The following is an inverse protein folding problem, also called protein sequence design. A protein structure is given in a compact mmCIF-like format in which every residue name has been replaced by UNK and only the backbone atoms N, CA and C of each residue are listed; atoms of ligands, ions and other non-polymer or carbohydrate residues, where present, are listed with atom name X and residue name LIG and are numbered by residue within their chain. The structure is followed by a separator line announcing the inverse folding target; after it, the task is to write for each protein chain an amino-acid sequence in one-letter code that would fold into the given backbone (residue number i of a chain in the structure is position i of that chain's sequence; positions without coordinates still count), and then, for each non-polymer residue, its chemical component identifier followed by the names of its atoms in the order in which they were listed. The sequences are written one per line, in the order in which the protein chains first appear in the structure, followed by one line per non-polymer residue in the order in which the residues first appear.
data_IF_619441863152
#
_entry.id   IF_619441863152
#
_cell.length_a   1.000
_cell.length_b   1.000
_cell.length_c   1.000
_cell.angle_alpha   90.00
_cell.angle_beta   90.00
_cell.angle_gamma   90.00
#
_symmetry.space_group_name_H-M   'P 1'
#
loop_
_entity.id
_entity.type
_entity.pdbx_description
1 polymer ?
#
# COMPACT_ATOMS: atom_id res chain seq x y z
N UNK A 1 -19.02 13.83 -16.32
CA UNK A 1 -19.63 13.42 -15.73
C UNK A 1 -18.67 11.63 -15.71
N UNK A 2 -19.36 11.19 -14.49
CA UNK A 2 -18.55 9.83 -14.84
C UNK A 2 -19.75 8.68 -15.25
N UNK A 3 -19.40 7.34 -15.59
CA UNK A 3 -19.76 6.07 -15.64
C UNK A 3 -20.98 6.54 -16.80
N UNK A 4 -20.93 7.22 -18.29
CA UNK A 4 -21.57 7.24 -19.02
C UNK A 4 -21.43 5.80 -19.58
N UNK A 5 -20.65 4.87 -19.29
CA UNK A 5 -20.67 3.85 -20.15
C UNK A 5 -19.92 3.70 -21.81
N UNK A 6 -18.78 4.93 -21.99
CA UNK A 6 -18.09 5.32 -22.91
C UNK A 6 -16.89 4.55 -23.17
N UNK A 7 -16.37 4.19 -23.74
CA UNK A 7 -15.16 3.21 -24.21
C UNK A 7 -14.83 2.45 -23.14
N UNK A 8 -15.78 1.23 -22.21
CA UNK A 8 -15.15 0.95 -21.98
C UNK A 8 -15.02 -0.86 -21.87
N UNK A 9 -13.76 -1.61 -21.87
CA UNK A 9 -13.70 -2.66 -22.31
C UNK A 9 -13.58 -3.51 -20.99
N UNK A 10 -14.81 -4.62 -21.26
CA UNK A 10 -14.26 -5.55 -20.48
C UNK A 10 -13.92 -7.20 -20.76
N UNK A 11 -13.17 -7.47 -20.44
CA UNK A 11 -13.31 -9.27 -20.92
C UNK A 11 -13.91 -10.08 -20.66
N UNK A 12 -14.69 -10.40 -21.96
CA UNK A 12 -15.62 -12.22 -21.28
C UNK A 12 -15.08 -12.74 -20.16
N UNK A 13 -13.72 -13.10 -20.11
CA UNK A 13 -13.46 -14.01 -19.03
C UNK A 13 -13.19 -13.06 -17.47
N UNK A 14 -13.70 -11.96 -17.48
CA UNK A 14 -13.71 -11.25 -15.90
C UNK A 14 -15.24 -11.38 -15.26
N UNK A 15 -14.93 -11.57 -13.90
CA UNK A 15 -15.85 -11.74 -13.12
C UNK A 15 -16.09 -10.52 -12.38
N UNK A 16 -17.74 -10.17 -12.74
CA UNK A 16 -18.23 -8.47 -11.87
C UNK A 16 -19.11 -8.71 -11.16
N UNK A 17 -18.61 -8.57 -9.69
CA UNK A 17 -20.11 -8.39 -8.68
C UNK A 17 -21.51 -7.58 -8.58
N UNK A 18 -21.89 -7.65 -7.79
CA UNK A 18 -23.23 -6.94 -7.72
C UNK A 18 -22.64 -5.29 -7.70
N UNK A 19 -23.26 -4.21 -8.14
CA UNK A 19 -23.18 -2.93 -7.78
C UNK A 19 -21.87 -2.51 -8.46
N UNK A 20 -21.31 -2.80 -9.02
CA UNK A 20 -19.77 -2.71 -9.38
C UNK A 20 -20.39 -1.50 -10.65
N UNK A 21 -19.56 -0.15 -10.02
CA UNK A 21 -19.61 1.20 -11.04
C UNK A 21 -18.17 1.30 -11.86
N UNK A 22 -17.97 1.01 -13.32
CA UNK A 22 -17.18 1.29 -13.98
C UNK A 22 -16.84 2.48 -14.96
N UNK A 23 -16.00 3.22 -14.71
CA UNK A 23 -15.54 4.70 -15.28
C UNK A 23 -15.34 4.50 -16.65
N UNK A 24 -16.06 5.82 -17.39
CA UNK A 24 -14.95 6.26 -18.80
C UNK A 24 -13.96 5.52 -19.70
N UNK A 25 -13.75 4.87 -20.91
CA UNK A 25 -12.08 4.67 -21.19
C UNK A 25 -11.49 3.73 -20.28
N UNK A 26 -12.23 2.61 -19.40
CA UNK A 26 -11.50 1.63 -18.10
C UNK A 26 -11.66 0.40 -19.07
N UNK A 27 -10.22 -0.24 -19.28
CA UNK A 27 -10.24 -1.36 -19.35
C UNK A 27 -9.86 -2.54 -18.24
N UNK A 28 -10.61 -3.41 -17.91
CA UNK A 28 -10.64 -4.88 -17.46
C UNK A 28 -10.40 -6.23 -18.08
N UNK A 29 -9.36 -6.25 -18.10
CA UNK A 29 -8.87 -7.81 -18.55
C UNK A 29 -8.79 -9.03 -18.14
N UNK A 30 -8.79 -10.25 -18.82
CA UNK A 30 -8.93 -11.41 -18.49
C UNK A 30 -8.29 -11.76 -16.97
N UNK A 31 -9.47 -12.71 -16.20
CA UNK A 31 -8.85 -13.25 -15.25
C UNK A 31 -8.97 -12.55 -13.95
N UNK A 32 -9.73 -11.17 -14.54
CA UNK A 32 -9.81 -10.39 -13.39
C UNK A 32 -11.26 -10.64 -12.18
N UNK A 33 -10.92 -10.66 -11.22
CA UNK A 33 -12.23 -10.58 -10.47
C UNK A 33 -12.13 -9.50 -9.33
N UNK A 34 -13.34 -8.89 -9.67
CA UNK A 34 -13.97 -7.68 -8.98
C UNK A 34 -15.24 -7.97 -8.04
N UNK A 35 -14.78 -7.72 -6.69
CA UNK A 35 -16.13 -7.86 -5.89
C UNK A 35 -17.40 -7.00 -5.86
N UNK A 36 -18.40 -6.93 -5.11
CA UNK A 36 -19.27 -6.57 -4.81
C UNK A 36 -19.15 -4.78 -4.49
N UNK A 37 -19.82 -4.00 -4.77
CA UNK A 37 -19.76 -2.53 -4.33
C UNK A 37 -18.42 -1.90 -4.70
N UNK A 38 -17.98 -2.34 -5.67
CA UNK A 38 -16.21 -1.73 -5.94
C UNK A 38 -16.65 -0.88 -7.15
N UNK A 39 -16.16 0.50 -6.94
CA UNK A 39 -15.96 1.94 -7.24
C UNK A 39 -14.88 1.80 -8.47
N UNK A 40 -14.49 2.06 -9.73
CA UNK A 40 -13.24 1.66 -10.66
C UNK A 40 -13.48 3.11 -11.21
N UNK A 41 -13.06 4.47 -11.13
CA UNK A 41 -12.76 5.61 -11.59
C UNK A 41 -13.01 5.25 -13.16
N UNK A 42 -12.81 6.63 -14.20
CA UNK A 42 -12.79 6.79 -15.57
C UNK A 42 -10.72 6.46 -15.59
N UNK A 43 -10.41 6.62 -17.12
CA UNK A 43 -9.29 5.99 -17.67
C UNK A 43 -8.30 4.68 -16.87
N UNK A 44 -8.79 4.45 -16.07
CA UNK A 44 -8.48 2.78 -15.00
C UNK A 44 -7.70 1.81 -16.20
N UNK A 45 -7.16 0.87 -15.68
CA UNK A 45 -6.18 -0.19 -16.65
C UNK A 45 -6.13 -1.48 -15.28
N UNK A 46 -7.20 -2.22 -15.20
CA UNK A 46 -7.14 -3.31 -14.15
C UNK A 46 -7.22 -4.72 -14.87
N UNK A 47 -5.97 -5.74 -14.47
CA UNK A 47 -5.49 -6.64 -14.82
C UNK A 47 -4.11 -6.50 -15.62
N UNK A 48 -3.24 -5.74 -16.22
CA UNK A 48 -2.45 -5.37 -17.19
C UNK A 48 -1.67 -6.11 -17.00
N UNK A 49 -1.44 -6.70 -18.21
CA UNK A 49 -0.46 -8.15 -18.38
C UNK A 49 0.62 -8.02 -18.21
N UNK A 50 1.39 -8.97 -17.61
CA UNK A 50 2.80 -9.21 -17.74
C UNK A 50 3.47 -8.92 -19.14
N UNK A 51 5.16 -8.57 -18.96
CA UNK A 51 5.70 -8.54 -20.51
C UNK A 51 5.53 -9.54 -21.59
N UNK A 52 5.46 -11.17 -21.30
CA UNK A 52 5.36 -11.97 -21.78
C UNK A 52 4.53 -12.00 -23.02
N UNK A 53 2.64 -11.45 -22.52
CA UNK A 53 1.70 -11.43 -22.88
C UNK A 53 2.59 -10.60 -24.75
N UNK A 54 3.08 -10.46 -25.11
CA UNK A 54 3.80 -9.72 -26.38
C UNK A 54 4.36 -10.36 -27.12
N UNK A 55 5.45 -11.63 -26.31
CA UNK A 55 5.83 -13.05 -26.93
C UNK A 55 5.40 -14.29 -27.06
N UNK A 56 4.73 -14.50 -26.07
CA UNK A 56 3.91 -15.79 -25.91
C UNK A 56 2.73 -15.85 -26.13
N UNK A 57 2.70 -16.48 -27.25
CA UNK A 57 1.31 -17.07 -28.13
C UNK A 57 0.12 -17.56 -27.33
N UNK A 58 0.30 -18.65 -25.93
CA UNK A 58 -0.03 -19.49 -24.98
C UNK A 58 -0.01 -18.47 -23.95
N UNK A 59 -0.18 -16.98 -23.78
CA UNK A 59 -0.01 -16.37 -22.27
C UNK A 59 -1.55 -16.39 -21.94
N UNK A 60 -1.58 -16.59 -20.19
CA UNK A 60 -2.90 -16.76 -19.70
C UNK A 60 -2.49 -15.28 -18.73
N UNK A 61 -2.89 -14.89 -18.47
CA UNK A 61 -3.27 -13.50 -17.97
C UNK A 61 -3.76 -13.95 -16.23
N UNK A 62 -2.19 -14.11 -15.24
CA UNK A 62 -2.75 -14.35 -13.82
C UNK A 62 -3.60 -13.69 -13.43
N UNK A 63 -4.26 -14.22 -12.42
CA UNK A 63 -5.51 -13.65 -11.79
C UNK A 63 -5.22 -12.34 -10.49
N UNK A 64 -6.18 -11.63 -11.09
CA UNK A 64 -6.40 -10.32 -10.40
C UNK A 64 -7.39 -10.35 -9.67
N UNK A 65 -7.38 -9.69 -8.20
CA UNK A 65 -8.68 -9.74 -7.49
C UNK A 65 -8.97 -8.38 -7.08
N UNK A 66 -10.35 -7.66 -6.77
CA UNK A 66 -10.03 -6.20 -6.54
C UNK A 66 -11.55 -7.15 -5.71
N UNK A 67 -11.10 -6.48 -3.76
CA UNK A 67 -11.95 -7.13 -2.49
C UNK A 67 -13.34 -5.93 -2.80
N UNK A 68 -14.51 -6.51 -2.16
CA UNK A 68 -15.44 -5.40 -1.99
C UNK A 68 -14.95 -3.93 -1.85
N UNK A 69 -16.01 -2.99 -1.88
CA UNK A 69 -16.18 -1.83 -1.29
C UNK A 69 -14.98 -1.15 -1.67
N UNK A 70 -13.98 -1.42 -2.73
CA UNK A 70 -12.93 -1.11 -3.21
C UNK A 70 -12.78 0.37 -4.05
N UNK A 71 -12.54 1.30 -3.62
CA UNK A 71 -12.20 2.27 -4.16
C UNK A 71 -11.38 2.96 -5.34
N UNK A 72 -11.21 2.32 -6.68
CA UNK A 72 -10.33 2.70 -7.53
C UNK A 72 -10.53 4.55 -8.65
N UNK A 73 -9.17 5.23 -7.98
CA UNK A 73 -9.45 6.25 -8.66
C UNK A 73 -8.89 6.70 -9.92
N UNK A 74 -9.47 7.46 -10.72
CA UNK A 74 -8.95 7.80 -12.28
C UNK A 74 -7.07 7.33 -12.59
N UNK A 75 -6.87 7.21 -13.88
CA UNK A 75 -5.59 6.48 -14.24
C UNK A 75 -4.62 5.80 -13.50
N UNK A 76 -5.49 5.10 -12.35
CA UNK A 76 -5.19 4.10 -12.24
C UNK A 76 -4.87 3.11 -12.64
N UNK A 77 -3.63 2.27 -12.76
CA UNK A 77 -3.09 1.08 -13.63
C UNK A 77 -2.73 0.02 -12.78
N UNK A 78 -3.17 -1.29 -12.43
CA UNK A 78 -3.32 -2.56 -11.89
C UNK A 78 -2.59 -3.89 -12.42
N UNK A 79 -1.81 -4.27 -12.42
CA UNK A 79 -1.35 -5.49 -13.12
C UNK A 79 -1.72 -6.58 -12.84
N UNK A 80 -1.96 -7.69 -13.71
CA UNK A 80 -2.63 -9.02 -13.61
C UNK A 80 -1.65 -9.27 -11.99
N UNK A 81 -2.30 -10.47 -11.55
CA UNK A 81 -1.94 -11.55 -10.07
C UNK A 81 -1.63 -10.55 -9.01
N UNK A 82 -1.96 -9.89 -9.24
CA UNK A 82 -2.43 -9.01 -7.73
C UNK A 82 -3.68 -9.06 -7.09
N UNK A 83 -3.79 -9.40 -5.70
CA UNK A 83 -5.16 -9.64 -4.55
C UNK A 83 -5.00 -7.94 -3.67
N UNK A 84 -6.40 -7.46 -3.83
CA UNK A 84 -6.96 -6.53 -2.98
C UNK A 84 -7.45 -6.25 -1.89
N UNK A 85 -7.62 -7.00 -0.71
CA UNK A 85 -8.55 -7.07 0.26
C UNK A 85 -9.72 -6.11 -0.13
N UNK A 86 -11.12 -6.25 1.06
CA UNK A 86 -11.98 -5.73 1.25
C UNK A 86 -11.54 -4.23 1.13
N UNK A 87 -12.61 -3.13 0.13
CA UNK A 87 -12.33 -1.50 1.26
C UNK A 87 -10.89 -0.80 0.64
N UNK A 88 -10.13 -1.66 -0.32
CA UNK A 88 -8.88 -0.90 -0.78
C UNK A 88 -9.21 0.31 -1.74
N UNK A 89 -8.38 1.11 -1.26
CA UNK A 89 -8.17 2.36 -2.23
C UNK A 89 -6.96 3.05 -2.51
N UNK A 90 -8.03 3.59 -4.00
CA UNK A 90 -6.06 4.71 -4.38
C UNK A 90 -6.83 6.26 -4.75
N UNK A 91 -5.63 6.75 -4.87
CA UNK A 91 -5.60 7.73 -5.41
C UNK A 91 -5.49 7.72 -6.68
N UNK A 92 -5.31 9.11 -7.19
CA UNK A 92 -5.09 9.50 -8.85
C UNK A 92 -3.82 8.28 -9.63
N UNK A 93 -3.57 8.37 -10.88
CA UNK A 93 -2.60 7.93 -11.30
C UNK A 93 -1.58 6.99 -10.76
N UNK A 94 -1.98 6.07 -9.73
CA UNK A 94 -1.38 4.75 -9.00
C UNK A 94 -0.94 3.83 -10.06
N UNK A 95 0.19 3.57 -9.98
CA UNK A 95 0.89 2.25 -10.57
C UNK A 95 1.48 1.01 -9.80
N UNK A 96 0.08 -0.35 -9.42
CA UNK A 96 0.38 -1.51 -8.42
C UNK A 96 1.00 -2.70 -9.18
N UNK A 97 2.69 -2.50 -9.59
CA UNK A 97 2.65 -3.91 -10.63
C UNK A 97 2.13 -5.56 -10.24
N UNK A 98 2.53 -6.39 -10.85
CA UNK A 98 2.06 -7.70 -10.48
C UNK A 98 2.69 -8.39 -9.12
N UNK A 99 1.49 -9.60 -9.24
CA UNK A 99 1.85 -10.71 -7.45
C UNK A 99 2.10 -9.00 -6.62
N UNK A 100 1.68 -8.14 -6.44
CA UNK A 100 1.48 -7.74 -4.65
C UNK A 100 -0.18 -7.94 -4.20
N UNK A 101 0.20 -8.14 -2.77
CA UNK A 101 -1.02 -8.51 -1.83
C UNK A 101 -0.82 -7.43 -0.81
N UNK A 102 -1.89 -6.75 -1.00
CA UNK A 102 -3.04 -5.44 0.03
C UNK A 102 -4.23 -6.11 1.31
N UNK A 103 -3.70 -6.49 2.54
CA UNK A 103 -4.82 -6.67 3.17
C UNK A 103 -6.14 -5.84 2.96
N UNK A 104 -7.07 -6.16 3.90
CA UNK A 104 -8.08 -4.84 3.89
C UNK A 104 -7.93 -3.74 4.50
N UNK A 105 -8.85 -2.81 3.95
CA UNK A 105 -8.45 -1.21 4.25
C UNK A 105 -7.34 -0.70 3.98
N UNK A 106 -6.72 -0.96 3.35
CA UNK A 106 -5.29 -0.30 2.42
C UNK A 106 -5.58 0.48 1.38
N UNK A 107 -4.82 2.01 1.37
CA UNK A 107 -5.15 2.73 1.28
C UNK A 107 -3.34 3.26 -0.15
N UNK A 108 -3.40 3.88 -1.04
CA UNK A 108 -2.53 3.90 -2.30
C UNK A 108 -2.64 5.23 -2.49
N UNK A 109 -2.24 6.24 -2.06
CA UNK A 109 -2.17 8.15 -2.48
C UNK A 109 -1.68 7.97 -4.35
N UNK A 110 -2.01 9.37 -4.31
CA UNK A 110 -2.05 9.64 -6.01
C UNK A 110 -0.42 9.65 -6.07
N UNK A 111 -0.06 9.34 -7.13
CA UNK A 111 1.12 9.27 -7.76
C UNK A 111 1.48 8.09 -7.34
N UNK A 112 1.33 7.00 -6.58
CA UNK A 112 2.54 5.87 -5.70
C UNK A 112 2.91 5.01 -6.60
N UNK A 113 3.54 4.66 -6.89
CA UNK A 113 4.02 3.25 -7.33
C UNK A 113 4.68 2.04 -7.26
N UNK A 114 4.34 1.04 -7.30
CA UNK A 114 4.24 -0.20 -6.02
C UNK A 114 4.84 -1.29 -7.00
N UNK A 115 6.40 -1.55 -7.17
CA UNK A 115 7.17 -1.90 -8.39
C UNK A 115 7.10 -3.57 -8.21
N UNK A 116 5.84 -4.39 -7.35
CA UNK A 116 5.26 -5.40 -7.43
C UNK A 116 6.23 -6.56 -6.61
N UNK A 117 5.21 -7.73 -6.52
CA UNK A 117 6.08 -8.78 -5.40
C UNK A 117 6.22 -8.19 -3.90
N UNK A 118 5.50 -7.69 -3.31
CA UNK A 118 4.76 -7.07 -2.49
C UNK A 118 3.77 -7.40 -1.47
N UNK A 119 3.84 -7.35 0.08
CA UNK A 119 3.09 -7.69 0.81
C UNK A 119 3.04 -6.49 1.70
N UNK A 120 1.25 -6.30 1.97
CA UNK A 120 0.74 -5.42 2.65
C UNK A 120 -0.27 -6.11 3.81
N UNK A 121 -0.36 -5.79 5.36
CA UNK A 121 -0.97 -6.12 5.97
C UNK A 121 -2.45 -5.51 6.62
N UNK A 122 -3.05 -5.14 6.87
CA UNK A 122 -4.95 -4.62 7.47
C UNK A 122 -4.23 -3.13 7.42
N UNK A 123 -5.16 -2.31 7.14
CA UNK A 123 -4.73 -0.55 7.29
C UNK A 123 -3.74 0.21 7.22
N UNK A 124 -3.14 -0.31 5.88
CA UNK A 124 -1.33 0.48 5.43
C UNK A 124 -2.01 1.60 4.69
N UNK A 125 -1.55 2.87 5.29
CA UNK A 125 -1.90 3.91 4.26
C UNK A 125 -0.65 4.73 3.74
N UNK A 126 -0.94 4.61 2.31
CA UNK A 126 0.61 4.95 1.46
C UNK A 126 -0.11 6.55 1.36
N UNK A 127 0.76 7.57 1.40
CA UNK A 127 0.43 9.07 0.93
C UNK A 127 0.91 9.16 -0.53
N UNK A 128 1.02 10.11 -0.95
CA UNK A 128 1.06 10.41 -2.57
C UNK A 128 2.55 10.14 -2.92
N UNK A 129 2.86 9.70 -4.17
CA UNK A 129 4.00 9.74 -4.67
C UNK A 129 5.21 8.92 -3.52
N UNK A 130 4.46 7.56 -3.25
CA UNK A 130 5.46 6.72 -2.83
C UNK A 130 5.90 5.80 -3.46
N UNK A 131 7.38 5.48 -3.34
CA UNK A 131 7.72 4.09 -4.16
C UNK A 131 7.93 3.16 -3.23
N UNK A 132 7.58 1.76 -3.89
CA UNK A 132 8.06 0.68 -3.27
C UNK A 132 8.41 0.06 -3.98
N UNK A 133 9.87 -0.33 -3.75
CA UNK A 133 10.67 -1.35 -4.45
C UNK A 133 10.01 -2.72 -4.22
N UNK A 134 10.53 -3.54 -5.43
CA UNK A 134 9.90 -4.92 -5.07
C UNK A 134 10.49 -5.72 -4.04
N UNK A 135 9.54 -6.75 -3.50
CA UNK A 135 9.65 -7.52 -2.09
C UNK A 135 10.11 -6.84 -1.02
N UNK A 136 9.33 -5.93 -0.96
CA UNK A 136 8.98 -5.15 0.39
C UNK A 136 7.73 -6.20 1.10
N UNK A 137 7.70 -6.06 2.41
CA UNK A 137 7.00 -6.50 3.14
C UNK A 137 6.77 -5.30 4.38
N UNK A 138 5.05 -5.25 4.54
CA UNK A 138 4.70 -3.63 5.25
C UNK A 138 3.91 -4.58 5.96
N UNK A 139 3.94 -4.49 7.72
CA UNK A 139 2.94 -4.93 8.98
C UNK A 139 1.73 -4.34 8.30
N UNK A 140 1.25 -4.38 9.76
CA UNK A 140 -0.29 -4.14 10.11
C UNK A 140 -1.07 -2.50 9.83
N UNK A 141 -1.48 -1.44 9.94
CA UNK A 141 -1.16 -0.40 10.35
C UNK A 141 -0.29 1.06 10.54
N UNK A 142 0.81 0.42 8.96
CA UNK A 142 1.58 1.53 8.85
C UNK A 142 1.17 2.22 8.00
N UNK A 143 1.82 3.32 8.33
CA UNK A 143 1.81 4.82 7.48
C UNK A 143 2.79 5.21 6.83
N UNK A 144 2.85 5.45 5.35
CA UNK A 144 3.91 6.16 4.55
C UNK A 144 3.61 7.22 4.06
N UNK A 145 3.97 8.15 4.14
CA UNK A 145 4.26 9.37 4.25
C UNK A 145 4.35 9.48 2.97
N UNK A 146 4.16 11.48 2.18
CA UNK A 146 4.42 11.50 0.75
C UNK A 146 6.14 10.94 0.47
N UNK A 147 6.64 11.04 -0.86
CA UNK A 147 7.85 11.26 -1.61
C UNK A 147 8.27 10.23 -0.53
N UNK A 148 8.29 9.30 0.26
CA UNK A 148 9.14 7.77 0.87
C UNK A 148 9.50 7.16 -0.36
N UNK A 149 10.80 6.48 -0.39
CA UNK A 149 11.33 5.31 -1.00
C UNK A 149 12.22 4.16 -0.52
N UNK A 150 10.84 3.00 -0.79
CA UNK A 150 11.73 1.45 -0.73
C UNK A 150 12.56 1.37 -1.53
N UNK A 151 13.92 0.82 -1.41
CA UNK A 151 14.75 0.43 -2.35
C UNK A 151 15.28 -0.99 -2.41
N UNK A 152 16.03 -1.63 -3.07
CA UNK A 152 15.59 -2.80 -2.87
C UNK A 152 16.95 -4.02 -3.73
N UNK A 153 17.96 -3.02 -4.31
CA UNK A 153 19.22 -3.51 -5.07
C UNK A 153 20.47 -3.12 -3.87
N UNK A 154 21.04 -3.82 -3.27
CA UNK A 154 22.62 -3.25 -1.95
C UNK A 154 23.44 -2.62 -2.74
N UNK A 155 23.55 -3.00 -3.87
CA UNK A 155 25.05 -2.52 -4.62
C UNK A 155 24.47 -2.60 -6.32
N UNK A 156 23.89 -1.81 -6.51
CA UNK A 156 23.44 -1.73 -7.94
C UNK A 156 24.24 -1.23 -9.09
N UNK A 157 23.97 -2.03 -10.22
CA UNK A 157 23.20 -2.97 -10.77
C UNK A 157 23.37 -4.31 -10.24
N UNK A 158 22.57 -4.95 -9.35
CA UNK A 158 23.02 -6.82 -9.36
C UNK A 158 21.74 -7.33 -9.77
N UNK A 159 22.22 -8.71 -9.54
CA UNK A 159 20.87 -9.86 -9.56
C UNK A 159 20.04 -9.72 -7.96
N UNK A 160 20.91 -9.55 -6.85
CA UNK A 160 19.99 -8.84 -5.49
C UNK A 160 18.79 -8.16 -5.65
N UNK A 161 18.05 -9.29 -5.32
CA UNK A 161 16.56 -7.77 -4.92
C UNK A 161 16.00 -8.17 -3.49
N UNK A 162 16.39 -7.21 -2.56
CA UNK A 162 15.68 -7.68 -1.04
C UNK A 162 15.60 -6.38 -0.49
N UNK A 163 13.83 -6.43 -0.80
CA UNK A 163 12.77 -5.03 -0.26
C UNK A 163 13.07 -5.54 1.12
N UNK A 164 12.57 -4.07 1.83
CA UNK A 164 12.81 -3.40 3.34
C UNK A 164 11.83 -4.42 3.71
N UNK A 165 11.39 -4.28 5.20
CA UNK A 165 10.45 -4.80 6.32
C UNK A 165 10.08 -4.05 7.14
N UNK A 166 9.03 -3.70 7.18
CA UNK A 166 8.49 -3.18 7.92
C UNK A 166 7.11 -3.26 8.80
N UNK A 167 7.59 -3.41 9.91
CA UNK A 167 6.50 -4.11 11.29
C UNK A 167 5.66 -2.61 11.74
N UNK A 168 4.77 -3.45 12.28
CA UNK A 168 3.36 -2.79 12.39
C UNK A 168 3.29 -1.67 13.34
N UNK A 169 2.57 -0.71 12.94
CA UNK A 169 1.72 0.57 13.77
C UNK A 169 3.50 1.24 13.10
N UNK A 170 4.86 1.50 12.37
CA UNK A 170 5.56 2.01 12.02
C UNK A 170 4.61 3.17 11.00
N UNK A 171 5.89 4.00 11.37
CA UNK A 171 5.73 5.42 10.48
C UNK A 171 6.81 5.89 9.69
N UNK A 172 6.92 5.75 8.56
CA UNK A 172 7.81 6.26 7.65
C UNK A 172 7.41 7.43 7.25
N UNK A 173 8.12 9.09 7.62
CA UNK A 173 8.15 10.02 7.55
C UNK A 173 8.17 10.70 6.22
N UNK A 174 7.81 11.28 5.58
CA UNK A 174 8.07 12.73 4.29
C UNK A 174 9.56 12.00 4.04
N UNK A 175 9.89 11.75 2.85
CA UNK A 175 11.06 12.21 1.98
C UNK A 175 11.92 11.31 2.51
N UNK A 176 11.50 10.20 3.69
CA UNK A 176 12.39 9.02 3.86
C UNK A 176 12.73 7.89 2.81
N UNK A 177 14.01 7.75 2.65
CA UNK A 177 15.08 6.41 2.21
C UNK A 177 14.75 5.17 2.97
N UNK A 178 14.27 3.81 2.44
CA UNK A 178 15.09 2.90 3.26
C UNK A 178 16.28 1.77 2.37
N UNK A 179 17.18 1.95 2.86
CA UNK A 179 18.08 1.06 2.14
C UNK A 179 17.16 -0.73 1.73
N UNK A 180 17.70 -1.62 1.04
CA UNK A 180 18.03 -2.99 0.70
C UNK A 180 17.84 -3.36 2.04
N UNK A 181 17.47 -4.42 2.34
CA UNK A 181 17.09 -5.65 3.25
C UNK A 181 17.02 -4.87 4.61
N UNK A 182 16.71 -3.68 4.79
CA UNK A 182 16.72 -3.12 6.17
C UNK A 182 15.35 -3.46 7.02
N UNK A 183 15.31 -3.89 8.51
CA UNK A 183 14.11 -4.18 8.75
C UNK A 183 13.76 -2.89 10.02
N UNK A 184 12.99 -2.64 9.75
CA UNK A 184 12.23 -1.57 10.96
C UNK A 184 11.21 -2.17 11.55
N UNK A 185 11.22 -1.89 13.05
CA UNK A 185 10.86 -2.71 14.11
C UNK A 185 9.18 -2.45 14.11
N UNK A 186 8.33 -2.78 15.60
CA UNK A 186 7.16 -1.96 15.36
C UNK A 186 7.04 -1.00 16.33
N UNK A 187 6.16 0.15 15.66
CA UNK A 187 5.95 1.01 16.37
C UNK A 187 6.78 1.96 16.52
N UNK A 188 7.54 1.96 15.30
CA UNK A 188 8.67 3.00 14.68
C UNK A 188 8.33 4.59 14.16
N UNK A 189 9.42 5.63 14.17
CA UNK A 189 9.17 6.44 13.55
C UNK A 189 10.21 7.29 13.24
N UNK A 190 10.24 7.00 11.60
CA UNK A 190 11.32 7.29 10.79
C UNK A 190 11.24 9.09 11.19
N UNK A 191 12.07 10.36 11.24
CA UNK A 191 12.26 11.52 11.10
C UNK A 191 12.19 11.81 9.08
N UNK A 192 11.37 13.19 9.15
CA UNK A 192 11.18 13.47 7.48
C UNK A 192 13.08 13.33 7.28
N UNK A 193 12.83 13.07 5.57
CA UNK A 193 14.34 12.87 4.79
C UNK A 193 15.31 11.93 5.53
N UNK A 194 14.63 11.00 6.43
CA UNK A 194 15.95 10.11 7.01
C UNK A 194 16.43 9.14 5.38
N UNK A 195 17.25 9.02 5.63
CA UNK A 195 18.30 8.17 4.97
C UNK A 195 18.74 6.30 5.75
N UNK A 196 17.34 5.45 6.13
CA UNK A 196 17.76 4.24 7.14
C UNK A 196 18.96 3.47 6.14
N UNK A 197 19.86 3.39 7.11
CA UNK A 197 20.99 2.55 6.89
C UNK A 197 20.67 1.36 7.56
N UNK A 198 20.53 0.87 8.63
CA UNK A 198 20.28 0.10 9.49
C UNK A 198 19.50 -0.09 9.94
N UNK A 199 19.09 -1.70 10.43
CA UNK A 199 17.93 -2.44 11.06
C UNK A 199 17.58 -0.79 12.36
N UNK A 200 16.63 -0.88 12.68
CA UNK A 200 15.91 -0.12 13.69
C UNK A 200 14.96 -1.44 14.45
N UNK A 201 14.91 -0.96 15.73
CA UNK A 201 14.40 -2.01 16.73
C UNK A 201 12.65 -1.52 17.24
N UNK A 202 12.20 -2.12 18.04
CA UNK A 202 10.71 -1.64 18.36
C UNK A 202 10.91 -0.12 19.08
N UNK A 203 9.67 0.45 18.60
CA UNK A 203 9.34 1.59 19.57
C UNK A 203 10.43 2.75 19.23
N UNK A 204 11.72 2.51 18.32
CA UNK A 204 12.88 3.94 17.96
C UNK A 204 12.41 4.89 17.17
N UNK A 205 12.63 6.30 17.27
CA UNK A 205 12.66 7.51 16.85
C UNK A 205 14.12 7.31 15.98
N UNK A 206 14.11 7.10 14.49
CA UNK A 206 15.84 7.33 14.10
C UNK A 206 15.15 8.49 12.90
N UNK A 207 16.23 9.39 12.74
CA UNK A 207 16.44 10.75 12.08
C UNK A 207 18.03 11.00 11.13
N UNK A 208 17.98 11.38 10.09
CA UNK A 208 19.24 12.15 9.50
C UNK A 208 19.40 10.94 8.45
N UNK A 209 20.92 11.70 7.83
CA UNK A 209 21.42 10.68 6.72
C UNK A 209 22.95 10.73 7.27
N UNK A 210 23.47 9.49 7.73
CA UNK A 210 22.71 8.58 7.17
C UNK A 210 21.73 8.49 9.03
N UNK A 211 20.70 8.26 8.78
CA UNK A 211 19.78 7.76 9.90
C UNK A 211 20.39 7.12 11.38
N UNK A 212 20.23 7.97 12.38
CA UNK A 212 20.25 7.30 13.50
C UNK A 212 19.39 7.19 14.41
N UNK A 213 19.63 6.56 15.76
CA UNK A 213 18.66 6.11 16.95
C UNK A 213 18.56 7.60 17.58
N UNK A 214 17.87 8.09 17.97
CA UNK A 214 17.77 9.20 18.76
C UNK A 214 17.19 9.33 20.49
N UNK A 215 16.09 8.18 20.47
CA UNK A 215 15.20 8.12 21.37
C UNK A 215 14.59 7.02 21.16
N UNK A 216 13.71 6.81 21.98
CA UNK A 216 12.57 5.78 22.17
C UNK A 216 10.94 7.12 21.56
N UNK A 217 10.18 6.12 20.83
CA UNK A 217 8.96 7.17 20.58
C UNK A 217 8.22 7.28 21.55
N UNK A 218 8.04 6.96 22.81
CA UNK A 218 7.31 6.59 23.92
C UNK A 218 7.59 7.90 24.64
N UNK A 219 9.28 8.53 24.94
CA UNK A 219 9.30 9.72 25.58
C UNK A 219 8.96 11.31 24.35
N UNK A 220 8.19 11.02 23.62
CA UNK A 220 7.39 12.00 22.71
C UNK A 220 6.36 12.49 23.00
N UNK A 221 6.08 13.34 23.49
CA UNK A 221 5.34 14.45 24.19
C UNK A 221 4.38 15.40 23.33
N UNK A 222 3.67 15.93 23.24
CA UNK A 222 2.67 17.36 22.60
C UNK A 222 3.02 18.08 23.29
N UNK A 223 2.94 19.56 22.91
CA UNK A 223 3.13 21.13 23.78
C UNK A 223 2.07 20.83 25.14
N UNK A 224 1.24 19.85 25.39
CA UNK A 224 0.43 19.93 26.49
C UNK A 224 1.75 18.52 27.34
N UNK A 225 2.78 18.19 27.38
CA UNK A 225 3.05 17.02 27.92
C UNK A 225 2.58 16.01 27.68
N UNK A 226 1.38 15.49 27.07
CA UNK A 226 0.27 14.50 26.48
C UNK A 226 1.20 13.45 25.51
N UNK A 227 1.72 12.05 25.85
CA UNK A 227 2.60 11.21 25.06
C UNK A 227 1.78 11.10 23.50
N UNK A 228 2.71 11.56 22.65
CA UNK A 228 2.08 11.09 20.62
C UNK A 228 2.15 9.38 20.57
N UNK A 229 3.41 8.39 21.45
CA UNK A 229 3.41 6.79 20.80
C UNK A 229 2.98 6.35 22.00
N UNK A 230 2.42 4.78 21.94
CA UNK A 230 2.47 4.44 20.58
C UNK A 230 0.75 5.35 19.93
N UNK A 231 0.83 5.54 18.90
CA UNK A 231 -0.13 6.18 18.45
C UNK A 231 -1.52 5.53 18.08
N UNK A 232 -1.75 4.18 18.28
CA UNK A 232 -2.99 3.60 17.88
C UNK A 232 -4.35 3.95 19.03
N UNK A 233 -4.09 4.26 20.68
CA UNK A 233 -4.42 4.80 21.32
C UNK A 233 -4.62 6.48 21.28
N UNK A 234 -4.24 7.14 20.74
CA UNK A 234 -4.05 8.48 20.46
C UNK A 234 -4.93 9.09 19.03
N UNK A 235 -5.06 8.15 17.74
CA UNK A 235 -5.46 8.44 16.96
C UNK A 235 -6.45 7.38 16.11
N UNK A 236 -7.35 7.85 15.97
CA UNK A 236 -8.84 6.62 15.80
C UNK A 236 -9.37 7.16 14.38
N UNK A 237 -9.08 8.49 13.32
CA UNK A 237 -9.61 8.79 12.52
C UNK A 237 -9.19 7.46 11.48
N UNK A 238 -10.57 6.86 10.89
CA UNK A 238 -10.66 5.53 9.70
C UNK A 238 -9.85 4.20 9.98
N UNK A 239 -10.07 4.30 11.19
CA UNK A 239 -9.41 3.31 12.37
C UNK A 239 -10.49 2.26 12.50
N UNK A 240 -10.53 1.03 12.41
CA UNK A 240 -11.60 0.08 12.99
C UNK A 240 -12.04 0.56 14.80
N UNK A 241 -11.33 1.28 15.51
CA UNK A 241 -11.39 1.44 16.82
C UNK A 241 -11.93 3.12 17.15
N UNK A 242 -12.44 3.38 15.70
CA UNK A 242 -13.42 5.23 15.98
C UNK A 242 -14.03 5.21 16.79
N UNK A 243 -14.85 4.40 16.99
CA UNK A 243 -16.32 4.90 17.79
C UNK A 243 -15.94 4.01 19.17
N UNK A 244 -15.08 3.02 19.47
CA UNK A 244 -15.25 1.85 20.65
C UNK A 244 -13.63 1.79 21.49
N UNK A 245 -12.96 2.87 20.56
CA UNK A 245 -11.61 3.51 21.27
C UNK A 245 -10.68 1.78 21.32
N UNK A 246 -9.05 2.19 21.41
CA UNK A 246 -8.55 1.21 20.94
C UNK A 246 -8.23 -0.51 21.48
N UNK A 247 -8.50 0.11 23.11
CA UNK A 247 -8.31 -0.73 24.32
C UNK A 247 -9.81 -1.69 24.00
N UNK A 248 -10.81 -1.40 23.71
CA UNK A 248 -12.01 -2.33 23.53
C UNK A 248 -11.72 -2.82 22.13
N UNK A 249 -11.02 -2.14 21.12
CA UNK A 249 -11.43 -3.13 19.85
C UNK A 249 -9.80 -4.27 20.26
N UNK A 250 -8.69 -3.72 20.99
CA UNK A 250 -8.07 -4.78 21.02
C UNK A 250 -7.88 -6.31 21.51
N UNK A 251 -9.44 -6.13 22.16
CA UNK A 251 -10.25 -7.11 23.32
C UNK A 251 -11.00 -8.14 22.19
N UNK A 252 -11.55 -7.16 21.40
CA UNK A 252 -12.75 -7.91 20.17
C UNK A 252 -12.44 -8.60 19.25
N UNK A 253 -10.68 -8.16 18.80
CA UNK A 253 -9.51 -9.34 17.70
C UNK A 253 -8.89 -10.03 18.73
N UNK A 254 -8.17 -10.16 20.06
CA UNK A 254 -8.28 -11.41 20.42
C UNK A 254 -9.80 -12.43 20.56
N UNK A 255 -10.69 -12.74 20.68
CA UNK A 255 -11.57 -13.49 20.41
C UNK A 255 -12.03 -14.55 19.50
#
# INVERSE_FOLDING_TARGET
MKFNNRNVHISPDAVIGQGVKIGDNTTIYPNVVIGDDVTICNDCVIGEPLSSYYTDGAYINPKTIIGNGSLIRSHAIIYCGSTFGAGFSTGHRVTIREYSTFDVNCRVGTLSDIQGHTTFGVHCWLHSNVHIGQKSTVGNFVFIYPYVVFTNDPTPPSDVCIGPTIGDYSQIAVGSVILPGITIGQHCLTGAGSIVTKNVEDYQLVVGNPARVVKDVRDILDGNGIPKYPWPPRFDRGMPWSEIGYDAWLKSIEQ
#
